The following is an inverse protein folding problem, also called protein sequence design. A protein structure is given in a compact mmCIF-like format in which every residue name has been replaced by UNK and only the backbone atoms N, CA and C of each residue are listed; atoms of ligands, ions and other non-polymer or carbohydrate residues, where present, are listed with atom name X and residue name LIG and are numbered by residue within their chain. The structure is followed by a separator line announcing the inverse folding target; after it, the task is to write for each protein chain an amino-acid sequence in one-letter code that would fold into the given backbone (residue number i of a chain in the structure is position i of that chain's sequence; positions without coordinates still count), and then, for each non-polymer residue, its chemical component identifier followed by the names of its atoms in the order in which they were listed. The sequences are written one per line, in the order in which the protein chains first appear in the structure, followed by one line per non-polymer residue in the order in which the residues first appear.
data_IF_318811125893
#
_entry.id   IF_318811125893
#
_cell.length_a   1.000
_cell.length_b   1.000
_cell.length_c   1.000
_cell.angle_alpha   90.00
_cell.angle_beta   90.00
_cell.angle_gamma   90.00
#
_symmetry.space_group_name_H-M   'P 1'
#
loop_
_entity.id
_entity.type
_entity.pdbx_description
1 polymer ?
#
# COMPACT_ATOMS: atom_id res chain seq x y z
N UNK A 1 -38.12 24.28 -11.56
CA UNK A 1 -38.05 24.81 -10.04
C UNK A 1 -36.39 24.02 -9.99
N UNK A 2 -35.28 24.57 -9.43
CA UNK A 2 -34.49 23.92 -9.09
C UNK A 2 -34.05 24.77 -7.94
N UNK A 3 -34.16 24.01 -6.76
CA UNK A 3 -33.51 24.51 -5.10
C UNK A 3 -32.46 24.58 -5.09
N UNK A 4 -31.81 25.71 -5.34
CA UNK A 4 -30.08 25.43 -5.06
C UNK A 4 -29.95 25.59 -3.63
N UNK A 5 -29.56 24.50 -3.24
CA UNK A 5 -29.08 24.00 -1.35
C UNK A 5 -27.28 24.80 -1.76
N UNK A 6 -27.43 26.22 -0.89
CA UNK A 6 -26.37 27.02 -0.93
C UNK A 6 -26.28 26.58 0.39
N UNK A 7 -24.60 25.61 0.70
CA UNK A 7 -24.50 24.92 2.23
C UNK A 7 -23.93 26.35 2.72
N UNK A 8 -24.13 27.34 3.62
CA UNK A 8 -23.84 28.47 4.55
C UNK A 8 -22.55 27.91 5.05
N UNK A 9 -21.59 28.44 4.59
CA UNK A 9 -19.99 28.19 6.02
C UNK A 9 -20.36 28.82 6.96
N UNK A 10 -20.29 28.19 7.88
CA UNK A 10 -20.05 28.48 9.16
C UNK A 10 -18.34 28.80 9.28
N UNK A 11 -17.89 29.93 8.69
CA UNK A 11 -16.96 30.30 9.02
C UNK A 11 -16.67 31.16 10.70
N UNK A 12 -16.60 30.37 11.60
CA UNK A 12 -16.48 31.00 12.83
C UNK A 12 -15.21 30.09 13.39
N UNK A 13 -14.32 30.93 13.49
CA UNK A 13 -12.89 30.61 14.51
C UNK A 13 -11.86 29.74 13.66
N UNK A 14 -11.52 30.28 12.40
CA UNK A 14 -10.08 29.47 11.87
C UNK A 14 -8.99 30.55 12.84
N UNK A 15 -8.41 30.07 14.31
CA UNK A 15 -7.39 30.72 14.10
C UNK A 15 -6.08 30.77 13.25
N UNK A 16 -5.51 31.58 13.23
CA UNK A 16 -3.97 31.74 12.14
C UNK A 16 -3.14 30.52 12.77
N UNK A 17 -3.20 29.45 11.89
CA UNK A 17 -2.07 27.95 12.35
C UNK A 17 -3.31 26.84 11.88
N UNK A 18 -4.60 26.89 11.56
CA UNK A 18 -5.52 26.10 11.73
C UNK A 18 -5.25 25.56 9.39
N UNK A 19 -5.22 24.40 9.15
CA UNK A 19 -5.62 23.25 8.23
C UNK A 19 -7.13 23.16 8.24
N UNK A 20 -8.10 23.42 6.82
CA UNK A 20 -8.85 23.14 6.66
C UNK A 20 -8.43 21.14 6.02
N UNK A 21 -9.15 20.52 6.78
CA UNK A 21 -9.16 19.09 6.60
C UNK A 21 -10.10 18.15 6.46
N UNK A 22 -10.05 16.92 5.64
CA UNK A 22 -11.27 15.99 5.51
C UNK A 22 -10.82 14.59 6.38
N UNK A 23 -11.52 14.87 7.98
CA UNK A 23 -10.90 13.41 8.85
C UNK A 23 -12.27 12.24 8.23
N UNK A 24 -11.77 11.01 7.78
CA UNK A 24 -12.15 10.01 7.44
C UNK A 24 -11.56 8.60 8.45
N UNK A 25 -12.99 8.32 8.54
CA UNK A 25 -13.02 7.14 9.42
C UNK A 25 -12.94 5.85 8.82
N UNK A 26 -12.50 4.97 8.51
CA UNK A 26 -12.30 3.70 7.63
C UNK A 26 -11.50 2.24 8.31
N UNK A 27 -12.57 1.17 7.60
CA UNK A 27 -11.78 0.35 7.77
C UNK A 27 -11.34 -0.47 6.76
N UNK A 28 -9.71 -0.97 7.14
CA UNK A 28 -9.01 -1.71 6.24
C UNK A 28 -8.96 -3.01 5.88
N UNK A 29 -9.00 -3.65 5.09
CA UNK A 29 -8.55 -5.18 4.70
C UNK A 29 -7.49 -5.55 3.83
N UNK A 30 -6.87 -6.69 3.67
CA UNK A 30 -5.63 -7.26 2.90
C UNK A 30 -4.31 -6.37 3.42
N UNK A 31 -4.50 -5.58 4.35
CA UNK A 31 -2.38 -5.18 4.78
C UNK A 31 -2.06 -5.76 4.18
N UNK A 32 -0.91 -5.79 3.65
CA UNK A 32 0.31 -6.58 3.45
C UNK A 32 0.69 -6.99 5.02
N UNK A 33 1.15 -8.14 5.05
CA UNK A 33 1.94 -8.36 6.21
C UNK A 33 0.91 -8.70 7.37
N UNK A 34 -0.28 -8.52 7.23
CA UNK A 34 -1.63 -9.02 8.04
C UNK A 34 -2.11 -10.19 7.61
N UNK A 35 -2.90 -11.01 8.55
CA UNK A 35 -4.04 -12.26 7.95
C UNK A 35 -5.42 -11.16 6.78
N UNK A 36 -5.21 -11.85 5.90
CA UNK A 36 -6.16 -11.27 4.97
C UNK A 36 -7.61 -10.75 4.85
N UNK A 37 -7.90 -11.05 6.39
CA UNK A 37 -9.32 -10.42 6.73
C UNK A 37 -9.54 -9.77 7.39
N UNK A 38 -7.84 -9.79 8.68
CA UNK A 38 -7.82 -8.73 9.46
C UNK A 38 -8.52 -7.60 8.89
N UNK A 39 -9.70 -6.87 9.80
CA UNK A 39 -9.42 -5.55 9.70
C UNK A 39 -8.58 -4.41 10.45
N UNK A 40 -8.03 -3.45 10.12
CA UNK A 40 -7.70 -2.47 10.45
C UNK A 40 -8.68 -1.48 10.63
N UNK A 41 -8.79 -0.57 11.51
CA UNK A 41 -9.53 0.54 12.13
C UNK A 41 -8.61 2.37 11.66
N UNK A 42 -8.30 2.79 10.97
CA UNK A 42 -7.97 3.40 10.35
C UNK A 42 -8.43 5.19 10.44
N UNK A 43 -8.39 6.10 11.33
CA UNK A 43 -8.31 7.32 10.86
C UNK A 43 -7.53 7.78 10.27
N UNK A 44 -8.33 8.87 8.92
CA UNK A 44 -7.14 9.49 8.24
C UNK A 44 -7.65 10.80 8.13
N UNK A 45 -6.88 11.73 7.80
CA UNK A 45 -6.71 12.91 8.00
C UNK A 45 -6.38 13.97 7.22
N UNK A 46 -6.72 14.29 5.74
CA UNK A 46 -6.60 14.43 4.50
C UNK A 46 -6.46 16.26 4.64
N UNK A 47 -5.33 16.56 4.43
CA UNK A 47 -4.94 18.40 4.12
C UNK A 47 -4.58 18.80 2.80
N UNK A 48 -5.36 18.55 1.57
CA UNK A 48 -4.93 18.40 0.18
C UNK A 48 -3.15 17.46 0.33
N UNK A 49 -2.22 18.18 0.07
CA UNK A 49 -0.99 17.57 -0.42
C UNK A 49 -0.24 16.95 1.26
N UNK A 50 -0.91 16.86 2.47
CA UNK A 50 -1.05 16.30 3.42
C UNK A 50 -1.73 14.91 3.75
N UNK A 51 -1.35 14.19 4.48
CA UNK A 51 -2.11 12.88 5.00
C UNK A 51 -1.81 12.39 6.88
N UNK A 52 -2.22 12.21 7.37
CA UNK A 52 -1.84 11.79 8.47
C UNK A 52 -2.61 10.13 8.44
N UNK A 53 -2.14 9.36 8.59
CA UNK A 53 -3.11 7.85 9.31
C UNK A 53 -2.98 7.96 10.62
N UNK A 54 -4.19 7.75 11.69
CA UNK A 54 -4.03 7.24 12.59
C UNK A 54 -4.37 5.71 13.00
N UNK A 55 -4.02 5.39 13.61
CA UNK A 55 -5.12 3.52 13.58
C UNK A 55 -5.84 3.17 15.39
N UNK A 56 -6.41 2.45 15.25
CA UNK A 56 -6.99 2.31 17.01
C UNK A 56 -5.98 1.35 17.60
N UNK A 57 -5.92 1.65 18.68
CA UNK A 57 -5.02 1.20 19.96
C UNK A 57 -6.06 0.82 20.92
N UNK A 58 -6.69 -0.05 20.56
CA UNK A 58 -6.95 -0.61 22.05
C UNK A 58 -8.43 -0.51 22.97
N UNK A 59 -9.28 0.79 22.19
CA UNK A 59 -10.00 1.65 22.92
C UNK A 59 -10.85 2.71 21.80
N UNK A 60 -12.31 2.92 21.94
CA UNK A 60 -12.55 3.48 21.02
C UNK A 60 -12.18 4.81 20.57
N UNK A 61 -11.77 5.11 21.60
CA UNK A 61 -11.24 6.66 21.61
C UNK A 61 -9.73 6.57 21.49
N UNK A 62 -9.16 5.73 21.68
CA UNK A 62 -7.86 5.35 21.22
C UNK A 62 -7.28 5.19 20.18
N UNK A 63 -6.35 6.42 19.96
CA UNK A 63 -5.93 6.46 18.28
C UNK A 63 -4.38 6.86 18.40
N UNK A 64 -3.90 5.88 17.75
CA UNK A 64 -2.40 5.96 17.62
C UNK A 64 -1.84 6.27 15.91
N UNK A 65 -0.86 7.84 15.96
CA UNK A 65 -0.24 7.62 14.68
C UNK A 65 0.24 7.25 14.54
N UNK A 66 0.41 6.89 12.92
CA UNK A 66 1.10 5.53 12.37
C UNK A 66 1.77 5.81 10.96
N UNK A 67 0.95 6.87 9.99
CA UNK A 67 1.82 7.47 8.76
C UNK A 67 1.73 8.84 9.03
N UNK A 68 2.58 9.67 8.28
CA UNK A 68 2.88 10.92 7.84
C UNK A 68 3.02 10.65 6.45
N UNK A 69 2.19 11.04 5.39
CA UNK A 69 2.86 11.09 4.14
C UNK A 69 2.74 13.13 3.55
N UNK A 70 3.80 13.60 3.47
CA UNK A 70 3.72 14.45 2.57
C UNK A 70 4.00 14.85 1.10
N UNK A 71 3.17 15.16 0.56
CA UNK A 71 3.15 14.94 -1.01
C UNK A 71 3.71 16.30 -1.94
N UNK A 72 3.82 17.75 -0.75
CA UNK A 72 4.29 19.20 -0.77
C UNK A 72 5.83 18.71 -0.90
N UNK A 73 6.15 17.82 -0.72
CA UNK A 73 7.94 17.91 -1.30
C UNK A 73 8.07 16.87 -1.92
N UNK A 74 9.51 17.37 -2.89
CA UNK A 74 9.67 16.58 -3.75
C UNK A 74 11.25 15.90 -3.62
N UNK A 75 11.59 14.42 -3.64
CA UNK A 75 10.52 13.75 -3.48
C UNK A 75 9.33 13.74 -2.75
N UNK A 76 8.19 13.59 -2.91
CA UNK A 76 7.45 12.89 -2.09
C UNK A 76 7.71 12.31 -0.14
N UNK A 77 7.59 12.31 0.68
CA UNK A 77 7.89 11.72 1.81
C UNK A 77 6.73 10.75 2.65
N UNK A 78 7.29 9.62 2.70
CA UNK A 78 6.21 8.97 3.87
C UNK A 78 7.11 8.55 4.98
N UNK A 79 6.35 8.72 6.13
CA UNK A 79 6.97 8.31 7.54
C UNK A 79 6.33 7.39 8.21
N UNK A 80 6.93 6.68 8.86
CA UNK A 80 6.28 5.52 9.58
C UNK A 80 6.55 5.98 11.06
N UNK A 81 5.43 6.46 11.86
CA UNK A 81 5.50 6.50 12.93
C UNK A 81 5.62 5.44 14.03
N UNK A 82 6.51 5.91 15.55
CA UNK A 82 6.64 4.67 16.29
C UNK A 82 6.39 5.11 17.44
N UNK A 83 4.94 5.52 18.02
CA UNK A 83 4.76 6.16 19.29
C UNK A 83 5.23 5.47 20.67
N UNK A 84 5.02 4.02 21.04
CA UNK A 84 6.40 3.86 21.66
C UNK A 84 7.29 3.94 22.25
N UNK A 85 8.63 4.19 20.81
CA UNK A 85 10.00 4.53 20.85
C UNK A 85 10.18 6.08 20.77
N UNK A 86 8.96 6.83 20.48
CA UNK A 86 9.15 8.15 20.06
C UNK A 86 9.96 8.36 19.00
N UNK A 87 9.77 7.35 18.10
CA UNK A 87 10.80 7.70 17.28
C UNK A 87 10.30 7.56 15.40
N UNK A 88 10.60 7.90 14.31
CA UNK A 88 10.26 7.18 13.13
C UNK A 88 11.18 6.90 12.06
N UNK A 89 10.49 6.26 10.80
CA UNK A 89 11.17 6.06 10.07
C UNK A 89 10.62 6.20 8.91
N UNK A 90 11.91 6.75 7.79
CA UNK A 90 11.00 7.83 6.68
C UNK A 90 11.30 6.27 5.37
N UNK A 91 10.10 6.01 4.77
CA UNK A 91 10.30 5.01 3.60
C UNK A 91 11.18 5.76 2.51
N UNK A 92 12.02 5.51 2.48
CA UNK A 92 13.29 6.10 1.10
C UNK A 92 12.43 4.91 0.00
N UNK A 93 12.38 3.55 0.12
CA UNK A 93 11.99 2.50 -0.61
C UNK A 93 10.63 2.62 -1.62
N UNK A 94 9.71 3.34 -1.62
CA UNK A 94 8.70 3.39 -2.44
C UNK A 94 8.60 3.76 -3.62
N UNK A 95 9.46 4.52 -4.35
CA UNK A 95 10.05 4.97 -5.71
C UNK A 95 10.92 3.41 -5.95
N UNK A 96 11.69 2.72 -5.66
CA UNK A 96 12.47 1.90 -5.70
C UNK A 96 11.48 0.48 -5.92
N UNK A 97 10.05 0.44 -5.71
CA UNK A 97 9.25 -0.62 -5.58
C UNK A 97 8.66 -0.39 -6.92
N UNK A 98 8.34 0.73 -7.09
CA UNK A 98 7.75 1.18 -8.79
C UNK A 98 9.34 0.89 -9.65
N UNK A 99 10.28 1.04 -9.10
CA UNK A 99 11.51 0.98 -10.10
C UNK A 99 12.10 -0.92 -10.36
N UNK A 100 11.72 -1.32 -9.57
CA UNK A 100 12.19 -2.46 -9.17
C UNK A 100 10.48 -3.49 -9.79
N UNK A 101 9.52 -3.07 -9.71
CA UNK A 101 8.37 -3.20 -10.80
C UNK A 101 8.38 -3.31 -11.77
N UNK A 102 9.28 -2.20 -12.63
CA UNK A 102 9.14 -1.77 -14.00
C UNK A 102 10.69 -2.59 -14.39
N UNK A 103 11.64 -3.05 -13.25
CA UNK A 103 12.89 -4.24 -13.95
C UNK A 103 12.23 -5.49 -14.09
N UNK A 104 11.21 -5.99 -13.29
CA UNK A 104 10.61 -7.12 -13.28
C UNK A 104 9.55 -7.08 -14.79
N UNK A 105 8.88 -6.41 -14.94
CA UNK A 105 8.21 -6.62 -16.39
C UNK A 105 9.02 -6.33 -17.13
N UNK A 106 10.23 -5.96 -17.63
CA UNK A 106 11.18 -6.21 -18.77
C UNK A 106 11.68 -7.65 -18.59
N UNK A 107 12.06 -8.17 -17.91
CA UNK A 107 12.40 -8.99 -17.16
C UNK A 107 11.33 -10.37 -17.96
N UNK A 108 10.21 -10.31 -17.44
CA UNK A 108 9.47 -11.32 -17.53
C UNK A 108 8.89 -10.81 -19.17
N UNK A 109 8.78 -9.60 -19.75
CA UNK A 109 8.83 -9.73 -21.33
C UNK A 109 9.63 -10.35 -21.74
N UNK A 110 10.89 -9.99 -21.52
CA UNK A 110 12.44 -11.04 -21.72
C UNK A 110 12.09 -12.59 -22.51
N UNK A 111 11.46 -13.05 -21.19
CA UNK A 111 10.74 -14.72 -21.18
C UNK A 111 9.89 -14.97 -21.96
N UNK A 112 8.78 -14.54 -22.39
CA UNK A 112 7.18 -14.23 -23.46
C UNK A 112 7.76 -14.07 -24.48
N UNK A 113 8.65 -12.78 -24.89
CA UNK A 113 8.99 -12.96 -26.14
C UNK A 113 9.99 -13.83 -26.95
N UNK A 114 10.38 -15.15 -26.13
CA UNK A 114 11.25 -16.26 -26.43
C UNK A 114 10.26 -17.17 -27.19
N UNK A 115 8.79 -17.32 -26.92
CA UNK A 115 7.76 -17.88 -27.13
C UNK A 115 7.21 -17.67 -28.42
N UNK A 116 6.42 -18.52 -29.03
CA UNK A 116 6.15 -18.50 -30.60
C UNK A 116 4.92 -18.11 -30.35
N UNK A 117 4.56 -17.38 -31.26
CA UNK A 117 3.71 -16.00 -31.78
C UNK A 117 2.16 -16.28 -31.15
N UNK A 118 1.66 -17.51 -31.31
CA UNK A 118 1.22 -18.12 -31.18
C UNK A 118 0.53 -18.26 -29.12
N UNK A 119 1.45 -18.90 -28.38
CA UNK A 119 1.42 -18.67 -26.99
C UNK A 119 2.01 -17.42 -26.55
N UNK A 120 2.63 -16.16 -27.47
CA UNK A 120 3.09 -14.71 -27.04
C UNK A 120 1.71 -14.46 -26.24
N UNK A 121 0.85 -14.26 -26.74
CA UNK A 121 -0.71 -13.05 -26.89
C UNK A 121 -0.86 -13.60 -25.48
N UNK A 122 -1.55 -14.80 -25.71
CA UNK A 122 -1.71 -15.67 -24.15
C UNK A 122 -0.78 -15.33 -23.13
N UNK A 123 0.14 -15.10 -23.14
CA UNK A 123 1.37 -15.15 -22.37
C UNK A 123 1.35 -13.43 -21.91
N UNK A 124 1.76 -13.05 -22.69
CA UNK A 124 1.45 -11.28 -22.24
C UNK A 124 -0.23 -11.00 -21.85
N UNK A 125 -1.02 -11.58 -21.96
CA UNK A 125 -2.24 -10.98 -21.64
C UNK A 125 -2.38 -11.60 -20.09
N UNK A 126 -2.19 -12.45 -19.93
CA UNK A 126 -1.75 -13.78 -18.78
C UNK A 126 -1.30 -12.67 -17.19
N UNK A 127 -0.63 -12.05 -18.05
CA UNK A 127 0.69 -10.83 -16.79
C UNK A 127 0.33 -9.03 -17.18
N UNK A 128 -0.42 -9.29 -17.75
CA UNK A 128 -1.14 -7.57 -17.98
C UNK A 128 -0.29 -6.91 -18.52
N UNK A 129 0.92 -7.30 -19.62
CA UNK A 129 2.05 -6.70 -20.22
C UNK A 129 1.69 -7.00 -21.85
N UNK A 130 2.03 -5.70 -21.91
CA UNK A 130 2.07 -5.35 -23.62
C UNK A 130 3.65 -5.69 -24.28
N UNK A 131 4.02 -6.13 -25.57
CA UNK A 131 5.06 -6.26 -26.26
C UNK A 131 5.60 -4.77 -26.26
N UNK A 132 5.16 -3.68 -26.35
CA UNK A 132 5.61 -2.37 -26.32
C UNK A 132 6.23 -1.96 -24.48
N UNK A 133 5.69 -2.42 -24.19
CA UNK A 133 5.67 -1.96 -22.23
C UNK A 133 4.46 -0.98 -22.05
N UNK A 134 3.56 -0.50 -23.32
CA UNK A 134 2.82 0.31 -23.15
C UNK A 134 1.72 0.19 -21.76
N UNK A 135 1.36 1.56 -20.90
CA UNK A 135 0.29 1.08 -19.90
C UNK A 135 -0.87 1.62 -20.46
N UNK A 136 -1.76 1.06 -21.09
CA UNK A 136 -3.02 1.49 -21.20
C UNK A 136 -4.29 1.49 -20.09
N UNK A 137 -4.60 2.82 -19.79
CA UNK A 137 -5.44 2.68 -18.94
C UNK A 137 -6.52 3.20 -19.09
N UNK A 138 -7.67 2.38 -19.24
CA UNK A 138 -8.93 2.63 -19.23
C UNK A 138 -9.57 3.23 -17.24
N UNK A 139 -10.53 4.31 -17.46
CA UNK A 139 -11.82 4.29 -16.66
C UNK A 139 -13.09 4.29 -17.20
N UNK A 140 -13.95 3.21 -16.34
CA UNK A 140 -15.00 2.77 -16.77
C UNK A 140 -15.90 3.06 -15.35
N UNK A 141 -16.96 4.16 -15.67
CA UNK A 141 -17.90 4.50 -15.01
C UNK A 141 -18.84 4.21 -14.76
N UNK A 142 -20.15 3.70 -14.25
CA UNK A 142 -21.22 3.56 -14.19
C UNK A 142 -21.98 3.77 -12.65
N UNK A 143 -23.53 3.86 -12.95
CA UNK A 143 -24.61 3.74 -11.85
C UNK A 143 -23.82 2.79 -10.79
N UNK A 144 -23.94 3.29 -9.01
CA UNK A 144 -23.77 2.59 -8.06
C UNK A 144 -24.80 3.23 -7.44
N UNK A 145 -25.61 2.09 -6.51
CA UNK A 145 -26.39 2.91 -5.47
C UNK A 145 -25.89 3.57 -4.42
N UNK A 146 -26.77 4.24 -4.29
CA UNK A 146 -26.69 4.98 -2.52
C UNK A 146 -25.68 4.25 -1.75
N UNK A 147 -24.85 5.41 -0.61
CA UNK A 147 -24.13 4.64 0.25
C UNK A 147 -24.48 5.27 1.59
N UNK A 148 -24.62 4.91 2.58
CA UNK A 148 -24.84 5.80 4.25
C UNK A 148 -23.59 5.99 4.72
N UNK A 149 -22.56 6.99 4.61
CA UNK A 149 -21.65 6.53 5.57
C UNK A 149 -22.24 7.74 6.95
N UNK A 150 -21.72 7.66 8.11
CA UNK A 150 -21.67 8.56 9.28
C UNK A 150 -22.71 8.78 9.59
N UNK A 151 -24.28 7.96 8.94
CA UNK A 151 -25.76 8.25 9.26
C UNK A 151 -25.85 8.91 7.98
N UNK A 152 -25.32 9.76 6.76
CA UNK A 152 -25.23 10.47 5.86
C UNK A 152 -25.43 9.69 4.77
N UNK A 153 -26.40 9.86 3.79
CA UNK A 153 -26.68 9.46 2.45
C UNK A 153 -25.84 10.36 1.41
N UNK A 154 -25.23 9.35 0.43
CA UNK A 154 -24.39 10.14 -0.50
C UNK A 154 -24.65 9.37 -1.67
N UNK A 155 -24.92 9.89 -3.26
CA UNK A 155 -25.23 9.69 -4.38
C UNK A 155 -23.80 8.73 -4.94
N UNK A 156 -23.60 8.17 -5.40
CA UNK A 156 -22.32 7.34 -5.90
C UNK A 156 -22.43 6.69 -7.14
N UNK A 157 -21.32 6.68 -7.97
CA UNK A 157 -21.33 6.19 -9.01
C UNK A 157 -20.07 4.90 -8.75
N UNK A 158 -20.04 3.99 -9.70
CA UNK A 158 -18.69 3.03 -9.65
C UNK A 158 -17.46 3.59 -10.54
N UNK A 159 -16.28 3.31 -10.31
CA UNK A 159 -15.80 4.09 -11.14
C UNK A 159 -14.52 2.68 -10.80
N UNK A 160 -14.19 2.29 -11.91
CA UNK A 160 -12.97 0.71 -12.23
C UNK A 160 -11.71 1.89 -13.12
N UNK A 161 -10.66 1.82 -12.51
CA UNK A 161 -9.79 2.03 -13.55
C UNK A 161 -8.76 0.52 -13.73
N UNK A 162 -9.04 0.53 -15.12
CA UNK A 162 -8.21 -1.05 -15.32
C UNK A 162 -6.88 -0.68 -16.41
N UNK A 163 -5.60 -1.14 -15.87
CA UNK A 163 -4.43 -1.01 -16.56
C UNK A 163 -4.03 -1.85 -17.01
N UNK A 164 -3.75 -2.04 -18.48
CA UNK A 164 -3.95 -3.43 -19.11
C UNK A 164 -4.83 -4.81 -19.21
N UNK A 165 -5.90 -4.28 -18.30
CA UNK A 165 -6.86 -5.12 -18.33
C UNK A 165 -6.98 -5.84 -16.76
N UNK A 166 -5.96 -5.75 -16.26
CA UNK A 166 -6.02 -5.37 -14.20
C UNK A 166 -6.97 -4.61 -13.71
N UNK A 167 -7.89 -4.56 -13.64
CA UNK A 167 -8.68 -3.89 -12.09
C UNK A 167 -7.41 -3.50 -11.30
N UNK A 168 -6.53 -2.16 -11.27
CA UNK A 168 -6.30 -1.50 -10.59
C UNK A 168 -6.90 -0.68 -9.10
N UNK A 169 -8.00 -0.29 -9.55
CA UNK A 169 -8.91 0.53 -8.67
C UNK A 169 -10.48 -0.01 -8.76
N UNK A 170 -11.16 -0.45 -7.95
CA UNK A 170 -12.96 -0.74 -8.01
C UNK A 170 -13.32 -0.07 -7.00
N UNK A 171 -13.77 1.46 -7.14
CA UNK A 171 -14.36 2.13 -5.82
C UNK A 171 -15.77 2.93 -5.87
N UNK A 172 -16.68 3.09 -5.11
CA UNK A 172 -17.71 3.92 -5.22
C UNK A 172 -17.49 5.04 -4.59
N UNK A 173 -17.68 6.41 -5.60
CA UNK A 173 -17.25 7.16 -5.61
C UNK A 173 -18.05 8.11 -5.04
N UNK A 174 -18.25 9.12 -4.54
CA UNK A 174 -19.24 10.37 -4.58
C UNK A 174 -18.70 11.68 -5.11
N UNK A 175 -19.12 12.47 -6.07
CA UNK A 175 -18.78 13.49 -6.32
C UNK A 175 -19.23 15.02 -5.06
N UNK A 176 -20.24 14.19 -4.13
CA UNK A 176 -20.52 14.85 -3.09
C UNK A 176 -19.25 15.90 -2.29
N UNK A 177 -17.83 15.31 -2.29
CA UNK A 177 -17.00 15.76 -1.43
C UNK A 177 -15.84 15.94 -2.81
N UNK A 178 -15.10 16.99 -2.62
CA UNK A 178 -14.26 17.99 -3.42
C UNK A 178 -12.84 17.52 -2.98
N UNK A 179 -12.41 16.39 -2.48
CA UNK A 179 -10.86 15.35 -2.17
C UNK A 179 -10.63 14.58 -2.55
N UNK A 180 -11.01 13.98 -3.44
CA UNK A 180 -11.07 12.54 -3.74
C UNK A 180 -9.26 12.30 -4.73
N UNK A 181 -8.96 13.23 -5.36
CA UNK A 181 -7.39 13.02 -5.45
C UNK A 181 -6.25 13.23 -4.10
N UNK A 182 -6.55 13.81 -3.52
CA UNK A 182 -5.70 13.55 -1.86
C UNK A 182 -5.81 12.21 -1.79
N UNK A 183 -7.09 11.13 -1.59
CA UNK A 183 -6.51 9.74 -1.10
C UNK A 183 -6.27 9.10 -2.01
N UNK A 184 -6.02 9.31 -3.65
CA UNK A 184 -5.62 8.70 -4.99
C UNK A 184 -3.97 8.79 -4.80
N UNK A 185 -3.57 9.72 -4.42
CA UNK A 185 -1.95 10.56 -3.93
C UNK A 185 -1.44 9.80 -3.17
N UNK A 186 -2.40 9.41 -2.00
CA UNK A 186 -2.13 8.27 -0.55
C UNK A 186 -1.38 7.34 -1.11
N UNK A 187 -2.27 6.56 -2.13
CA UNK A 187 -2.00 5.32 -2.66
C UNK A 187 -1.07 4.76 -3.28
N UNK A 188 -0.59 6.13 -4.69
CA UNK A 188 0.50 5.75 -5.43
C UNK A 188 1.29 5.82 -4.53
N UNK A 189 1.57 6.99 -3.62
CA UNK A 189 2.67 6.99 -2.90
C UNK A 189 3.20 5.68 -2.03
N UNK A 190 2.18 5.10 -1.67
CA UNK A 190 2.14 3.61 -0.94
C UNK A 190 2.35 2.25 -2.36
N UNK A 191 2.83 3.03 -3.76
CA UNK A 191 3.09 2.16 -4.43
C UNK A 191 1.41 1.49 -5.08
N UNK A 192 0.68 1.41 -4.52
CA UNK A 192 -0.78 0.83 -5.58
C UNK A 192 -0.69 1.54 -6.87
N UNK A 193 -0.24 2.67 -7.61
CA UNK A 193 -0.46 2.85 -9.09
C UNK A 193 0.77 3.14 -9.23
N UNK A 194 0.69 3.51 -11.01
CA UNK A 194 1.75 3.90 -11.64
C UNK A 194 1.37 5.25 -11.83
N UNK A 195 2.27 5.95 -12.76
CA UNK A 195 2.32 7.01 -13.30
C UNK A 195 1.07 7.40 -13.93
N UNK A 196 0.89 6.64 -15.11
CA UNK A 196 -0.32 6.42 -15.79
C UNK A 196 -1.37 6.11 -15.06
N UNK A 197 -1.44 5.76 -14.26
CA UNK A 197 -2.51 5.40 -13.65
C UNK A 197 -3.21 6.92 -12.17
N UNK A 198 -2.14 6.95 -11.58
CA UNK A 198 -2.45 8.23 -11.37
C UNK A 198 -2.83 9.09 -12.20
N UNK A 199 -2.15 9.69 -13.05
CA UNK A 199 -2.75 10.67 -14.59
C UNK A 199 -4.17 11.14 -15.06
N UNK A 200 -4.98 9.21 -14.74
CA UNK A 200 -6.07 9.13 -15.16
C UNK A 200 -6.88 9.30 -13.81
N UNK A 201 -6.52 9.11 -12.65
CA UNK A 201 -7.12 9.14 -11.18
C UNK A 201 -7.30 10.72 -11.34
N UNK A 202 -6.21 11.59 -11.59
CA UNK A 202 -6.57 12.90 -11.68
C UNK A 202 -7.88 13.63 -12.24
N UNK A 203 -8.51 13.30 -12.89
CA UNK A 203 -9.52 13.22 -14.18
C UNK A 203 -10.67 12.66 -13.68
N UNK A 204 -10.86 12.18 -11.98
CA UNK A 204 -11.59 11.22 -11.53
C UNK A 204 -11.89 12.08 -10.71
N UNK A 205 -13.24 13.23 -10.68
CA UNK A 205 -14.30 13.83 -9.49
C UNK A 205 -14.94 13.15 -8.55
N UNK A 206 -15.09 13.60 -7.15
CA UNK A 206 -15.34 12.89 -6.31
C UNK A 206 -14.41 12.05 -5.54
N UNK A 207 -15.34 11.52 -4.30
CA UNK A 207 -14.22 11.07 -3.07
C UNK A 207 -14.58 9.80 -2.93
N UNK A 208 -13.77 8.34 -2.99
CA UNK A 208 -14.55 7.10 -2.65
C UNK A 208 -14.71 6.85 -1.24
N UNK A 209 -15.86 6.18 -1.14
CA UNK A 209 -16.18 5.84 0.10
C UNK A 209 -16.08 4.31 0.02
N UNK A 210 -15.85 3.84 -0.86
CA UNK A 210 -15.23 2.45 -0.79
C UNK A 210 -14.47 1.89 -1.71
N UNK A 211 -13.40 1.28 -1.81
CA UNK A 211 -12.65 0.86 -3.02
C UNK A 211 -12.25 -0.41 -2.27
N UNK A 212 -11.77 -0.83 -3.89
CA UNK A 212 -10.80 -2.22 -3.27
C UNK A 212 -9.75 -1.45 -4.62
N UNK A 213 -8.55 -2.12 -4.18
CA UNK A 213 -7.51 -1.44 -4.86
C UNK A 213 -6.03 -2.69 -4.61
N UNK A 214 -5.45 -2.91 -5.98
CA UNK A 214 -4.72 -4.00 -6.25
C UNK A 214 -3.25 -3.59 -6.70
N UNK A 215 -2.64 -3.46 -5.00
CA UNK A 215 -1.40 -3.44 -4.45
C UNK A 215 -0.38 -4.24 -5.15
N UNK A 216 0.27 -3.65 -6.53
CA UNK A 216 1.19 -4.24 -6.86
C UNK A 216 3.03 -3.82 -6.48
N UNK A 217 3.17 -4.27 -5.58
CA UNK A 217 4.71 -4.62 -4.95
C UNK A 217 5.73 -4.83 -5.95
N UNK A 218 5.09 -6.21 -6.75
CA UNK A 218 6.35 -6.72 -7.42
C UNK A 218 6.07 -7.51 -9.00
N UNK A 219 4.83 -8.26 -9.41
CA UNK A 219 4.51 -9.08 -10.33
C UNK A 219 3.12 -8.83 -10.15
N UNK A 220 2.43 -7.91 -11.42
CA UNK A 220 0.68 -7.92 -12.05
C UNK A 220 0.04 -9.07 -11.33
N UNK A 221 0.68 -10.28 -11.18
CA UNK A 221 -0.19 -11.62 -10.74
C UNK A 221 -0.24 -11.66 -9.36
N UNK A 222 0.66 -11.32 -8.67
CA UNK A 222 0.69 -12.01 -7.29
C UNK A 222 0.63 -10.53 -6.23
N UNK A 223 -0.39 -9.88 -6.75
CA UNK A 223 -0.31 -8.13 -6.22
C UNK A 223 -1.18 -8.72 -5.03
N UNK A 224 -1.39 -7.39 -3.87
CA UNK A 224 -1.66 -7.58 -2.35
C UNK A 224 -3.43 -7.32 -2.88
N UNK A 225 -4.15 -7.40 -2.43
CA UNK A 225 -5.69 -7.09 -2.60
C UNK A 225 -5.86 -5.84 -1.54
N UNK A 226 -6.30 -4.44 -1.42
CA UNK A 226 -6.75 -4.07 -0.05
C UNK A 226 -8.41 -3.63 -0.56
N UNK A 227 -8.78 -3.69 0.57
CA UNK A 227 -10.42 -3.20 0.50
C UNK A 227 -10.48 -2.55 1.82
N UNK A 228 -11.40 -1.11 1.20
CA UNK A 228 -11.65 0.14 2.00
C UNK A 228 -12.47 0.29 2.07
N UNK A 229 -13.51 0.89 3.32
CA UNK A 229 -14.60 0.98 3.85
C UNK A 229 -14.58 2.02 4.42
N UNK A 230 -15.20 3.17 3.98
CA UNK A 230 -15.25 4.69 4.79
C UNK A 230 -16.68 4.70 5.81
N UNK A 231 -16.42 4.46 7.12
CA UNK A 231 -17.26 4.76 8.21
C UNK A 231 -18.34 5.45 8.36
N UNK A 232 -17.49 6.76 8.93
CA UNK A 232 -17.75 8.17 9.12
C UNK A 232 -16.54 8.99 8.15
N UNK A 233 -17.37 10.03 8.22
CA UNK A 233 -16.56 11.26 7.40
C UNK A 233 -16.87 12.65 8.08
N UNK A 234 -15.72 13.59 8.17
CA UNK A 234 -16.24 14.99 8.91
C UNK A 234 -15.13 16.29 8.16
N UNK A 235 -15.78 17.40 7.40
CA UNK A 235 -14.97 18.40 7.58
C UNK A 235 -14.50 18.86 9.25
N UNK A 236 -13.12 19.08 9.63
CA UNK A 236 -12.58 19.90 10.32
C UNK A 236 -10.78 20.22 10.20
N UNK A 237 -10.96 21.08 11.38
CA UNK A 237 -9.58 22.41 11.38
C UNK A 237 -8.61 20.95 12.29
N UNK A 238 -7.38 21.08 11.43
CA UNK A 238 -5.79 20.68 12.48
C UNK A 238 -4.73 21.29 12.18
N UNK A 239 -4.11 21.99 13.38
CA UNK A 239 -3.22 22.65 13.15
C UNK A 239 -1.81 22.15 12.80
N UNK A 240 -1.28 22.91 11.79
CA UNK A 240 -0.43 22.57 11.03
C UNK A 240 0.86 21.86 11.81
N UNK A 241 1.33 21.38 12.63
CA UNK A 241 2.13 20.64 13.52
C UNK A 241 1.09 19.40 13.10
N UNK A 242 0.65 19.28 13.23
CA UNK A 242 -0.89 17.94 13.08
C UNK A 242 0.03 17.11 12.54
N UNK A 243 0.14 17.90 10.97
CA UNK A 243 1.40 16.88 10.06
C UNK A 243 2.18 17.21 9.68
N UNK A 244 2.84 17.59 10.82
CA UNK A 244 4.59 17.25 10.92
C UNK A 244 5.29 16.53 12.16
N UNK A 245 6.20 15.63 11.71
CA UNK A 245 6.90 15.15 12.70
C UNK A 245 6.84 15.44 14.22
N UNK A 246 6.44 15.09 14.67
CA UNK A 246 6.36 14.92 16.36
C UNK A 246 7.96 15.72 16.95
N UNK A 247 8.03 16.89 17.72
CA UNK A 247 8.88 17.43 18.03
C UNK A 247 9.60 16.26 18.94
N UNK A 248 10.93 16.33 19.24
CA UNK A 248 11.99 15.25 19.97
C UNK A 248 12.25 13.83 19.56
N UNK A 249 11.12 13.57 18.09
CA UNK A 249 11.39 12.48 18.25
C UNK A 249 12.82 11.83 17.08
N UNK A 250 12.93 10.71 17.20
CA UNK A 250 14.30 10.18 16.92
C UNK A 250 14.30 9.90 15.33
N UNK A 251 14.74 9.95 14.15
CA UNK A 251 14.85 9.08 13.03
C UNK A 251 15.55 7.68 13.63
N UNK A 252 15.02 6.63 13.07
CA UNK A 252 15.66 5.82 13.34
C UNK A 252 16.46 5.09 11.65
N UNK A 253 17.70 4.99 12.07
CA UNK A 253 18.77 5.25 10.63
C UNK A 253 18.85 3.89 10.53
N UNK A 254 18.86 3.21 11.66
CA UNK A 254 19.37 1.69 11.54
C UNK A 254 18.50 1.39 10.45
N UNK A 255 18.89 0.68 9.76
CA UNK A 255 18.77 -0.08 8.46
C UNK A 255 17.97 -1.18 8.65
N UNK A 256 16.59 -1.73 8.63
CA UNK A 256 15.63 -2.91 9.21
C UNK A 256 16.78 -4.09 8.60
N UNK A 257 17.00 -4.78 9.71
CA UNK A 257 17.97 -6.39 9.33
C UNK A 257 16.51 -7.61 10.04
N UNK A 258 16.75 -8.30 9.01
CA UNK A 258 16.14 -9.28 9.26
C UNK A 258 17.05 -10.53 9.44
N UNK A 259 17.14 -11.40 10.06
CA UNK A 259 18.14 -12.65 9.90
C UNK A 259 17.74 -13.40 8.43
N UNK A 260 18.71 -13.65 8.02
CA UNK A 260 19.09 -14.54 6.81
C UNK A 260 18.19 -15.84 6.71
N UNK A 261 17.00 -15.85 5.75
CA UNK A 261 15.76 -16.42 6.09
C UNK A 261 16.57 -18.19 5.58
N UNK A 262 17.29 -18.46 5.03
CA UNK A 262 17.95 -19.70 5.00
C UNK A 262 18.76 -19.88 6.46
N UNK A 263 18.11 -21.08 7.50
CA UNK A 263 18.52 -21.53 8.78
C UNK A 263 19.91 -22.07 8.75
N UNK A 264 20.47 -22.07 8.36
CA UNK A 264 21.77 -22.72 8.16
C UNK A 264 22.76 -21.05 8.27
N UNK A 265 22.56 -20.07 8.28
CA UNK A 265 22.97 -19.07 7.58
C UNK A 265 22.83 -18.18 8.70
N UNK A 266 23.99 -17.59 9.98
CA UNK A 266 23.62 -16.77 10.69
C UNK A 266 24.02 -15.32 10.85
N UNK A 267 24.12 -14.92 9.11
CA UNK A 267 24.09 -13.36 8.93
C UNK A 267 22.67 -12.85 9.02
N UNK A 268 22.56 -11.10 9.30
CA UNK A 268 21.62 -10.61 9.24
C UNK A 268 21.78 -9.97 7.97
N UNK A 269 20.16 -9.56 7.11
CA UNK A 269 20.07 -9.25 5.90
C UNK A 269 19.17 -7.63 6.38
N UNK A 270 20.09 -6.74 5.21
CA UNK A 270 19.52 -4.96 5.52
C UNK A 270 18.31 -5.43 4.68
N UNK A 271 17.06 -5.23 5.30
CA UNK A 271 15.95 -5.41 4.12
C UNK A 271 15.77 -4.32 3.16
N UNK A 272 16.28 -3.16 3.50
CA UNK A 272 16.76 -2.23 2.15
C UNK A 272 17.46 -3.01 0.97
N UNK A 273 18.61 -3.73 1.22
CA UNK A 273 19.78 -4.03 0.18
C UNK A 273 19.60 -5.58 0.92
N UNK A 274 18.87 -6.21 0.54
CA UNK A 274 19.12 -7.87 0.57
C UNK A 274 20.06 -8.24 -0.39
N UNK A 275 21.04 -9.46 -0.20
CA UNK A 275 21.44 -10.00 -1.70
C UNK A 275 20.41 -10.94 -2.07
N UNK A 276 19.15 -11.42 -1.64
CA UNK A 276 18.26 -11.96 -2.51
C UNK A 276 16.71 -11.63 -1.35
N UNK A 277 15.84 -11.94 -1.85
CA UNK A 277 14.60 -11.79 -1.60
C UNK A 277 13.40 -12.81 -2.74
N UNK A 278 12.65 -13.78 -1.21
CA UNK A 278 11.80 -14.04 -1.73
C UNK A 278 10.59 -13.87 -1.04
N UNK A 279 9.48 -14.04 -2.07
CA UNK A 279 8.05 -13.65 -1.36
C UNK A 279 7.11 -14.80 -1.02
N UNK A 280 6.62 -15.09 0.32
CA UNK A 280 5.65 -15.99 0.67
C UNK A 280 4.33 -15.87 1.01
N UNK A 281 2.99 -16.59 0.76
CA UNK A 281 1.45 -15.92 1.48
C UNK A 281 1.81 -14.15 2.10
N UNK A 282 2.22 -13.29 0.82
CA UNK A 282 2.29 -12.09 1.60
C UNK A 282 3.17 -11.34 2.35
N UNK A 283 4.40 -11.94 3.08
CA UNK A 283 5.47 -12.08 3.94
C UNK A 283 6.73 -11.82 2.65
N UNK A 284 7.49 -11.13 3.13
CA UNK A 284 8.69 -11.04 2.32
C UNK A 284 10.05 -11.58 3.20
N UNK A 285 10.54 -12.71 3.04
CA UNK A 285 12.11 -12.95 3.09
C UNK A 285 13.12 -13.16 2.64
N UNK A 286 14.09 -12.87 3.53
CA UNK A 286 15.09 -11.48 2.93
C UNK A 286 16.51 -12.65 3.36
N UNK A 287 17.23 -12.83 1.87
CA UNK A 287 18.73 -13.77 2.02
C UNK A 287 20.05 -12.94 2.20
N UNK A 288 20.80 -13.02 2.54
CA UNK A 288 22.25 -12.20 2.46
C UNK A 288 22.56 -12.63 0.98
N UNK A 289 22.36 -13.70 0.23
CA UNK A 289 23.16 -14.15 -1.20
C UNK A 289 22.19 -15.09 -1.85
N UNK A 290 22.48 -15.10 -2.96
CA UNK A 290 22.03 -16.00 -3.61
C UNK A 290 22.24 -17.18 -4.12
N UNK A 291 22.87 -18.02 -3.03
CA UNK A 291 23.43 -18.91 -2.71
C UNK A 291 22.49 -19.33 -1.47
N UNK A 292 22.11 -18.58 -0.88
CA UNK A 292 21.43 -18.71 0.59
C UNK A 292 19.77 -19.11 -0.10
N UNK A 293 19.29 -18.26 -0.88
CA UNK A 293 18.07 -18.54 -1.53
C UNK A 293 18.20 -19.53 -2.50
N UNK A 294 19.18 -20.11 -3.16
CA UNK A 294 18.62 -21.13 -3.99
C UNK A 294 19.09 -22.68 -2.61
N UNK A 295 19.62 -22.30 -1.93
CA UNK A 295 19.41 -23.99 -1.18
C UNK A 295 18.40 -23.82 0.24
N UNK A 296 17.62 -22.84 0.35
CA UNK A 296 16.16 -22.28 1.06
C UNK A 296 15.27 -22.79 -0.34
N UNK A 297 15.26 -22.99 -1.50
CA UNK A 297 14.46 -23.11 -2.44
C UNK A 297 14.85 -24.57 -2.80
N UNK A 298 16.06 -24.88 -3.08
CA UNK A 298 16.24 -26.39 -3.01
C UNK A 298 15.33 -27.53 -1.47
N UNK A 299 15.62 -26.78 -0.35
CA UNK A 299 14.96 -27.59 0.97
C UNK A 299 13.27 -27.58 0.58
N UNK A 300 12.67 -26.29 0.27
CA UNK A 300 11.36 -26.08 -0.05
C UNK A 300 11.30 -27.03 -0.58
N UNK A 301 11.47 -27.40 -1.87
CA UNK A 301 11.50 -28.22 -3.04
C UNK A 301 11.06 -29.44 -2.33
N UNK A 302 12.20 -29.76 -1.68
CA UNK A 302 12.13 -31.39 -0.79
C UNK A 302 10.78 -31.67 -0.23
N UNK A 303 10.54 -30.59 1.16
CA UNK A 303 9.23 -30.36 1.71
C UNK A 303 8.13 -30.60 0.84
N UNK A 304 7.63 -29.90 -0.35
CA UNK A 304 6.58 -29.94 -0.85
C UNK A 304 6.27 -31.06 -1.66
N UNK A 305 7.32 -32.09 -1.95
CA UNK A 305 7.47 -33.46 -2.47
C UNK A 305 7.14 -34.36 -1.66
N UNK A 306 7.55 -34.58 -0.33
CA UNK A 306 7.31 -35.06 0.66
C UNK A 306 5.77 -34.73 1.07
N UNK A 307 4.61 -33.76 0.97
CA UNK A 307 3.51 -33.93 1.18
C UNK A 307 3.83 -32.69 2.76
N UNK A 308 5.00 -31.98 2.87
CA UNK A 308 5.41 -31.29 3.68
C UNK A 308 4.60 -29.96 3.54
N UNK A 309 4.42 -29.30 5.12
CA UNK A 309 4.14 -27.63 5.58
C UNK A 309 5.18 -26.41 4.95
N UNK A 310 4.95 -25.71 4.51
CA UNK A 310 6.11 -24.28 4.10
C UNK A 310 6.32 -23.58 5.35
N UNK A 311 5.29 -24.03 6.14
CA UNK A 311 5.70 -23.41 7.86
C UNK A 311 6.79 -24.23 8.38
N UNK A 312 7.05 -25.61 7.97
CA UNK A 312 7.90 -26.42 8.79
C UNK A 312 9.59 -25.53 8.70
N UNK A 313 9.58 -24.94 7.52
CA UNK A 313 11.13 -24.50 7.12
C UNK A 313 11.26 -23.14 7.93
N UNK A 314 9.99 -22.58 8.43
CA UNK A 314 9.93 -21.22 9.12
C UNK A 314 10.06 -21.21 10.88
N UNK A 315 9.71 -22.78 11.17
CA UNK A 315 9.59 -22.69 12.75
C UNK A 315 10.86 -23.06 13.00
N UNK A 316 12.25 -23.89 12.47
CA UNK A 316 13.45 -24.61 12.25
C UNK A 316 14.20 -23.46 12.55
N UNK A 317 14.67 -22.72 13.35
CA UNK A 317 15.63 -22.46 13.94
C UNK A 317 16.61 -23.46 14.97
N UNK A 318 17.15 -23.63 14.10
CA UNK A 318 17.82 -24.61 15.57
C UNK A 318 18.83 -23.59 16.42
N UNK A 319 19.08 -23.63 17.58
CA UNK A 319 19.86 -22.87 18.55
C UNK A 319 21.31 -23.41 17.62
N UNK A 320 22.04 -22.73 18.23
CA UNK A 320 23.69 -22.75 17.56
C UNK A 320 24.08 -23.70 18.80
N UNK A 321 24.28 -24.83 18.33
CA UNK A 321 25.06 -25.86 19.32
C UNK A 321 26.61 -25.38 19.13
N UNK A 322 26.75 -24.41 20.46
CA UNK A 322 27.77 -23.76 20.64
C UNK A 322 28.86 -25.26 20.93
N UNK A 323 30.43 -25.14 20.58
CA UNK A 323 31.28 -26.14 21.13
C UNK A 323 31.17 -26.63 21.78
N UNK A 324 30.98 -27.61 22.28
CA UNK A 324 31.13 -28.90 23.57
C UNK A 324 32.18 -28.67 24.29
N UNK A 325 32.03 -27.71 25.11
CA UNK A 325 33.53 -27.08 26.24
C UNK A 325 33.58 -28.58 27.25
N UNK A 326 34.58 -29.14 26.66
CA UNK A 326 34.99 -30.55 27.85
C UNK A 326 34.12 -31.16 28.11
#
# INVERSE_FOLDING_TARGET
MRTRVTLLACVLGAGLGAEPCLRVDQTVRGVPGLESDRAVTQRVWIAEDKVRVDESAGGPDAWAPRYLLRTDRDPAAIYELLPATKSYRQWEELENIQRDRAINECQILDGIMKLPAAEREKALASQYLREDLARVVEVVTEPAPQRTVGGRPFECRRVRIIENGLTVLDAQVTDQIGRGIDYCRLYRQLGAFSDEVLAKAKEIKGFPLAATLAVVTQRLTTYHTLRIEVTDLAESDAARSFFELPEGWTKEEKALREPCRWRLCDKTVETANPGERWDYKGRRHYFCSLKCKTEFLNELKAVITRGGRVEELFEGRRPADGPAAK
#
